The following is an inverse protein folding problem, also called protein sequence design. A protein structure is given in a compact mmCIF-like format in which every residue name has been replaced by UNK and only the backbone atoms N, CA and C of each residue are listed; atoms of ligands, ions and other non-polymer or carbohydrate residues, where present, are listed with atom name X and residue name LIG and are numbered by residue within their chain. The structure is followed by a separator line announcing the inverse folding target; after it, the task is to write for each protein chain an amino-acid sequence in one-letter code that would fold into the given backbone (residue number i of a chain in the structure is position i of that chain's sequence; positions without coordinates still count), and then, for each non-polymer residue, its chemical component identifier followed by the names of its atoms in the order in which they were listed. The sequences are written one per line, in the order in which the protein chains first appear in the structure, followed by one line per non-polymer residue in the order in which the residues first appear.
data_IF_171865177751
#
_entry.id   IF_171865177751
#
_cell.length_a   1.000
_cell.length_b   1.000
_cell.length_c   1.000
_cell.angle_alpha   90.00
_cell.angle_beta   90.00
_cell.angle_gamma   90.00
#
_symmetry.space_group_name_H-M   'P 1'
#
loop_
_entity.id
_entity.type
_entity.pdbx_description
1 polymer ?
#
# COMPACT_ATOMS: atom_id res chain seq x y z
N UNK A 1 2.59 -32.48 -9.40
CA UNK A 1 1.88 -31.57 -9.65
C UNK A 1 2.21 -32.21 -11.50
N UNK A 2 0.89 -31.32 -12.06
CA UNK A 2 0.82 -32.26 -13.56
C UNK A 2 2.04 -31.26 -14.42
N UNK A 3 2.79 -32.04 -15.23
CA UNK A 3 3.57 -31.43 -15.95
C UNK A 3 3.45 -30.21 -16.71
N UNK A 4 2.07 -30.33 -17.16
CA UNK A 4 2.01 -29.24 -17.47
C UNK A 4 1.18 -28.14 -17.02
N UNK A 5 0.81 -28.07 -15.65
CA UNK A 5 0.95 -26.90 -14.43
C UNK A 5 2.13 -26.28 -14.36
N UNK A 6 3.56 -27.27 -13.97
CA UNK A 6 4.58 -26.75 -13.91
C UNK A 6 5.15 -26.16 -14.92
N UNK A 7 5.26 -26.34 -16.44
CA UNK A 7 5.21 -25.88 -17.73
C UNK A 7 4.60 -24.45 -17.81
N UNK A 8 3.13 -24.68 -17.40
CA UNK A 8 2.39 -23.00 -17.51
C UNK A 8 2.85 -22.35 -16.40
N UNK A 9 3.61 -23.01 -15.11
CA UNK A 9 3.92 -21.73 -14.32
C UNK A 9 5.51 -21.75 -14.19
N UNK A 10 5.99 -22.10 -15.24
CA UNK A 10 7.44 -21.76 -15.54
C UNK A 10 7.43 -20.54 -16.73
N UNK A 11 6.28 -20.75 -17.98
CA UNK A 11 6.28 -19.58 -18.76
C UNK A 11 5.82 -18.02 -18.45
N UNK A 12 4.47 -18.56 -17.08
CA UNK A 12 4.54 -17.42 -16.64
C UNK A 12 5.57 -16.41 -15.81
N UNK A 13 6.43 -17.31 -15.47
CA UNK A 13 7.82 -16.65 -14.45
C UNK A 13 8.75 -16.25 -15.48
N UNK A 14 8.58 -16.76 -16.49
CA UNK A 14 9.98 -16.33 -17.57
C UNK A 14 9.42 -14.78 -18.28
N UNK A 15 8.01 -14.96 -18.44
CA UNK A 15 7.55 -13.51 -18.52
C UNK A 15 7.55 -12.44 -18.03
N UNK A 16 7.64 -12.86 -16.49
CA UNK A 16 7.23 -11.69 -15.45
C UNK A 16 9.27 -11.49 -15.09
N UNK A 17 10.14 -12.12 -15.58
CA UNK A 17 11.38 -11.84 -15.70
C UNK A 17 11.93 -11.00 -16.88
N UNK A 18 11.34 -11.50 -18.35
CA UNK A 18 10.96 -10.87 -19.17
C UNK A 18 10.49 -9.19 -19.05
N UNK A 19 10.07 -8.53 -18.14
CA UNK A 19 9.25 -7.86 -17.59
C UNK A 19 8.31 -7.36 -18.20
N UNK A 20 7.21 -8.31 -19.14
CA UNK A 20 6.08 -8.04 -19.59
C UNK A 20 4.94 -8.01 -18.30
N UNK A 21 4.36 -7.33 -18.79
CA UNK A 21 3.06 -6.79 -17.69
C UNK A 21 2.64 -7.61 -16.97
N UNK A 22 2.04 -7.78 -15.85
CA UNK A 22 1.85 -9.01 -14.84
C UNK A 22 0.72 -9.53 -15.63
N UNK A 23 -0.22 -8.92 -15.88
CA UNK A 23 -1.68 -9.39 -16.46
C UNK A 23 -1.56 -10.65 -18.10
N UNK A 24 -0.68 -9.93 -18.97
CA UNK A 24 -0.27 -10.65 -20.03
C UNK A 24 0.50 -12.35 -19.56
N UNK A 25 1.32 -11.66 -18.60
CA UNK A 25 1.98 -13.08 -18.36
C UNK A 25 1.16 -14.03 -17.44
N UNK A 26 0.11 -13.61 -16.48
CA UNK A 26 -0.72 -14.53 -15.65
C UNK A 26 -1.40 -15.25 -16.82
N UNK A 27 -2.09 -14.21 -17.47
CA UNK A 27 -2.87 -15.21 -18.99
C UNK A 27 -2.53 -15.95 -19.91
N UNK A 28 -0.86 -15.67 -20.19
CA UNK A 28 -0.01 -16.25 -20.96
C UNK A 28 0.21 -17.74 -20.52
N UNK A 29 0.55 -17.88 -19.33
CA UNK A 29 0.85 -18.90 -18.46
C UNK A 29 -0.14 -19.35 -18.50
N UNK A 30 -1.17 -19.18 -17.55
CA UNK A 30 -2.55 -19.87 -17.75
C UNK A 30 -3.27 -20.26 -19.48
N UNK A 31 -3.18 -19.51 -20.05
CA UNK A 31 -3.13 -20.31 -21.61
C UNK A 31 -2.59 -21.30 -22.41
N UNK A 32 -1.38 -21.44 -21.77
CA UNK A 32 -0.55 -22.37 -21.90
C UNK A 32 -0.73 -23.95 -21.46
N UNK A 33 -1.62 -23.34 -20.17
CA UNK A 33 -2.24 -24.54 -19.07
C UNK A 33 -3.43 -25.05 -19.73
N UNK A 34 -4.50 -24.30 -20.60
CA UNK A 34 -5.96 -24.71 -21.00
C UNK A 34 -5.71 -25.10 -22.63
N UNK A 35 -4.14 -24.60 -23.21
CA UNK A 35 -3.71 -25.28 -24.66
C UNK A 35 -3.16 -27.11 -24.63
N UNK A 36 -2.51 -26.72 -23.73
CA UNK A 36 -1.85 -28.61 -22.99
C UNK A 36 -3.07 -29.75 -22.69
N UNK A 37 -4.44 -28.71 -22.17
CA UNK A 37 -5.21 -29.56 -21.41
C UNK A 37 -6.83 -29.95 -22.36
N UNK A 38 -6.50 -30.00 -23.15
CA UNK A 38 -7.87 -30.66 -24.15
C UNK A 38 -9.45 -30.69 -23.73
N UNK A 39 -9.04 -31.79 -22.38
CA UNK A 39 -10.43 -31.84 -21.82
C UNK A 39 -10.87 -31.07 -21.27
N UNK A 40 -10.60 -30.13 -21.11
CA UNK A 40 -11.05 -28.00 -20.02
C UNK A 40 -11.54 -27.13 -21.39
N UNK A 41 -12.95 -27.48 -21.76
CA UNK A 41 -13.11 -26.61 -22.35
C UNK A 41 -12.77 -24.86 -22.27
N UNK A 42 -12.22 -24.24 -23.54
CA UNK A 42 -11.58 -23.21 -23.52
C UNK A 42 -12.35 -22.06 -23.30
N UNK A 43 -14.12 -22.15 -23.38
CA UNK A 43 -14.90 -21.54 -22.47
C UNK A 43 -14.57 -20.82 -21.43
N UNK A 44 -14.08 -21.88 -20.53
CA UNK A 44 -13.44 -21.90 -18.90
C UNK A 44 -12.93 -20.90 -18.66
N UNK A 45 -11.77 -20.42 -19.38
CA UNK A 45 -11.11 -19.47 -19.15
C UNK A 45 -11.16 -18.12 -19.60
N UNK A 46 -12.20 -17.82 -20.62
CA UNK A 46 -12.51 -16.37 -21.04
C UNK A 46 -14.23 -16.62 -19.84
N UNK A 47 -14.91 -17.43 -19.33
CA UNK A 47 -15.45 -17.27 -18.10
C UNK A 47 -14.88 -17.20 -16.82
N UNK A 48 -13.72 -17.66 -16.24
CA UNK A 48 -13.42 -17.54 -15.19
C UNK A 48 -12.78 -16.01 -15.16
N UNK A 49 -12.55 -15.51 -16.58
CA UNK A 49 -11.61 -13.94 -16.51
C UNK A 49 -12.80 -13.14 -16.40
N UNK A 50 -13.90 -13.35 -16.76
CA UNK A 50 -15.09 -12.36 -16.70
C UNK A 50 -15.74 -12.38 -14.76
N UNK A 51 -15.66 -13.59 -14.64
CA UNK A 51 -16.36 -13.66 -13.18
C UNK A 51 -15.40 -13.25 -12.38
N UNK A 52 -14.22 -13.37 -12.41
CA UNK A 52 -13.11 -12.53 -11.19
C UNK A 52 -13.35 -10.99 -11.24
N UNK A 53 -13.60 -10.29 -11.89
CA UNK A 53 -13.68 -9.19 -12.42
C UNK A 53 -15.91 -8.43 -11.97
N UNK A 54 -16.57 -8.98 -11.80
CA UNK A 54 -18.02 -9.36 -10.91
C UNK A 54 -18.19 -8.62 -9.78
N UNK A 55 -17.48 -8.98 -8.97
CA UNK A 55 -17.30 -8.79 -7.33
C UNK A 55 -17.89 -7.34 -7.44
N UNK A 56 -19.50 -7.47 -6.48
CA UNK A 56 -19.23 -5.82 -6.55
C UNK A 56 -18.44 -5.35 -5.13
N UNK A 57 -17.45 -5.89 -4.68
CA UNK A 57 -16.93 -5.34 -3.86
C UNK A 57 -15.67 -4.66 -4.38
N UNK A 58 -15.38 -5.10 -5.85
CA UNK A 58 -14.22 -4.72 -6.56
C UNK A 58 -14.45 -3.21 -6.67
N UNK A 59 -16.12 -2.51 -6.76
CA UNK A 59 -16.36 -1.31 -7.22
C UNK A 59 -15.37 -0.34 -6.74
N UNK A 60 -14.87 -0.90 -4.96
CA UNK A 60 -14.54 -0.07 -4.20
C UNK A 60 -13.23 0.74 -4.58
N UNK A 61 -12.69 0.00 -5.68
CA UNK A 61 -11.30 0.37 -5.91
C UNK A 61 -11.16 1.35 -6.77
N UNK A 62 -11.77 1.86 -7.78
CA UNK A 62 -12.09 2.31 -8.97
C UNK A 62 -12.23 3.94 -8.23
N UNK A 63 -13.70 3.83 -7.30
CA UNK A 63 -13.98 5.13 -6.01
C UNK A 63 -13.03 5.80 -5.60
N UNK A 64 -11.95 4.62 -4.94
CA UNK A 64 -10.96 4.95 -3.58
C UNK A 64 -9.83 5.21 -4.88
N UNK A 65 -9.36 5.11 -5.56
CA UNK A 65 -8.75 5.76 -6.72
C UNK A 65 -8.94 6.77 -7.23
N UNK A 66 -10.36 6.95 -7.90
CA UNK A 66 -10.95 8.64 -8.08
C UNK A 66 -10.63 9.58 -7.25
N UNK A 67 -10.92 9.34 -6.30
CA UNK A 67 -11.48 10.05 -4.82
C UNK A 67 -9.91 10.66 -4.25
N UNK A 68 -8.73 9.71 -4.07
CA UNK A 68 -7.12 9.66 -3.95
C UNK A 68 -7.16 11.08 -5.42
N UNK A 69 -7.46 10.71 -6.32
CA UNK A 69 -6.88 11.37 -7.47
C UNK A 69 -7.30 12.77 -7.43
N UNK A 70 -8.30 13.15 -7.32
CA UNK A 70 -9.22 14.08 -7.28
C UNK A 70 -8.49 14.91 -5.57
N UNK A 71 -8.18 14.54 -4.39
CA UNK A 71 -7.48 14.81 -3.45
C UNK A 71 -6.09 15.81 -3.56
N UNK A 72 -5.70 14.85 -4.91
CA UNK A 72 -4.38 15.65 -5.41
C UNK A 72 -4.72 16.80 -6.14
N UNK A 73 -6.24 17.04 -6.80
CA UNK A 73 -5.88 18.12 -8.01
C UNK A 73 -6.75 19.39 -6.76
N UNK A 74 -6.74 19.21 -5.79
CA UNK A 74 -7.64 20.10 -4.66
C UNK A 74 -6.89 21.30 -4.18
N UNK A 75 -5.60 21.39 -3.87
CA UNK A 75 -4.43 21.29 -3.31
C UNK A 75 -4.23 21.14 -1.76
N UNK A 76 -4.83 20.44 -0.81
CA UNK A 76 -4.76 19.67 0.34
C UNK A 76 -3.79 19.72 0.38
N UNK A 77 -2.74 19.30 -0.32
CA UNK A 77 -1.23 18.56 0.00
C UNK A 77 -0.68 19.95 0.71
N UNK A 78 -0.91 21.06 0.37
CA UNK A 78 0.11 22.38 0.37
C UNK A 78 -0.54 22.64 2.17
N UNK A 79 -1.98 22.82 2.26
CA UNK A 79 -2.64 22.79 4.04
C UNK A 79 -2.10 22.08 4.62
N UNK A 80 -2.05 20.72 4.54
CA UNK A 80 -1.39 19.39 5.17
C UNK A 80 0.07 19.71 5.63
N UNK A 81 0.74 19.98 4.34
CA UNK A 81 2.41 20.01 5.28
C UNK A 81 2.17 21.59 5.72
N UNK A 82 1.47 22.60 5.75
CA UNK A 82 1.50 23.68 6.80
C UNK A 82 1.22 23.41 7.62
N UNK A 83 0.31 22.97 8.50
CA UNK A 83 0.16 21.80 9.67
C UNK A 83 0.97 21.02 9.70
N UNK A 84 1.47 19.91 9.46
CA UNK A 84 2.37 18.95 9.54
C UNK A 84 3.77 20.20 10.11
N UNK A 85 4.16 20.88 9.43
CA UNK A 85 5.22 22.00 9.60
C UNK A 85 5.21 23.14 11.34
N UNK A 86 3.79 23.10 11.35
CA UNK A 86 3.65 23.77 12.69
C UNK A 86 3.67 22.71 13.81
N UNK A 87 3.25 21.26 13.48
CA UNK A 87 3.23 20.57 14.38
C UNK A 87 4.67 19.63 14.43
N UNK A 88 5.19 19.71 13.75
CA UNK A 88 6.51 18.88 13.40
C UNK A 88 8.02 19.82 13.87
N UNK A 89 8.34 20.94 13.04
CA UNK A 89 9.26 21.23 12.90
C UNK A 89 9.73 21.62 13.94
N UNK A 90 9.61 21.66 14.96
CA UNK A 90 10.33 21.63 16.11
C UNK A 90 10.98 20.88 16.82
N UNK A 91 11.08 19.41 15.77
CA UNK A 91 11.72 18.48 16.05
C UNK A 91 13.27 18.54 15.18
N UNK A 92 14.15 17.39 15.91
CA UNK A 92 15.22 17.29 15.30
C UNK A 92 15.05 16.65 14.09
N UNK A 93 15.60 17.66 12.29
CA UNK A 93 15.45 17.09 11.66
C UNK A 93 14.00 17.77 10.99
N UNK A 94 13.67 19.08 11.53
CA UNK A 94 12.50 19.69 11.01
C UNK A 94 11.24 19.27 10.04
N UNK A 95 12.56 19.67 8.67
CA UNK A 95 11.22 18.74 7.44
C UNK A 95 11.44 17.65 7.07
N UNK A 96 12.35 16.83 7.35
CA UNK A 96 12.68 15.41 7.53
C UNK A 96 11.45 14.43 8.58
N UNK A 97 10.88 15.45 9.74
CA UNK A 97 9.76 14.95 10.51
C UNK A 97 8.44 15.54 9.69
N UNK A 98 8.49 16.58 9.06
CA UNK A 98 7.06 16.81 8.32
C UNK A 98 6.88 15.69 6.87
N UNK A 99 8.01 15.49 7.01
CA UNK A 99 7.74 14.94 5.59
C UNK A 99 7.08 13.44 6.08
N UNK A 100 7.71 12.65 7.33
CA UNK A 100 6.67 11.62 8.02
C UNK A 100 5.81 12.12 8.03
N UNK A 101 5.27 12.78 8.66
CA UNK A 101 3.77 13.39 9.38
C UNK A 101 2.86 13.38 8.14
N UNK A 102 2.91 14.35 6.67
CA UNK A 102 2.85 14.62 5.70
C UNK A 102 2.32 12.59 4.99
N UNK A 103 3.53 12.23 4.66
CA UNK A 103 3.09 10.84 4.18
C UNK A 103 2.17 10.14 5.19
N UNK A 104 2.54 10.16 6.09
CA UNK A 104 1.04 9.67 7.23
C UNK A 104 0.04 9.79 6.78
N UNK A 105 -0.16 11.19 6.85
CA UNK A 105 -1.38 11.94 7.07
C UNK A 105 -2.27 12.09 5.11
N UNK A 106 -1.31 12.04 4.00
CA UNK A 106 -1.73 12.01 2.79
C UNK A 106 -2.60 10.62 2.56
N UNK A 107 -1.96 9.19 3.12
CA UNK A 107 -1.48 8.30 2.98
C UNK A 107 -3.42 8.22 3.39
N UNK A 108 -4.00 8.45 4.00
CA UNK A 108 -5.06 8.78 4.40
C UNK A 108 -5.72 9.51 3.23
N UNK A 109 -5.64 9.87 2.09
CA UNK A 109 -6.24 11.15 0.99
C UNK A 109 -6.29 10.28 -0.70
N UNK A 110 -4.55 9.80 -0.46
CA UNK A 110 -4.16 9.06 -1.89
C UNK A 110 -4.24 7.33 -2.19
N UNK A 111 -4.12 7.18 -0.65
CA UNK A 111 -3.86 5.27 -1.00
C UNK A 111 -3.06 5.05 -1.61
N UNK A 112 -1.84 5.46 -2.21
CA UNK A 112 -0.99 4.91 -3.26
C UNK A 112 0.46 5.60 -2.91
N UNK A 113 1.18 4.43 -2.30
CA UNK A 113 2.68 4.84 -1.97
C UNK A 113 3.58 5.28 -2.77
N UNK A 114 3.42 4.91 -3.91
CA UNK A 114 3.94 5.49 -5.46
C UNK A 114 3.60 6.55 -5.67
N UNK A 115 2.82 6.75 -5.77
CA UNK A 115 1.97 8.26 -6.27
C UNK A 115 2.68 8.90 -4.64
N UNK A 116 2.10 8.75 -3.37
CA UNK A 116 2.81 9.82 -2.29
C UNK A 116 4.63 10.41 -2.76
N UNK A 117 4.92 9.28 -3.04
CA UNK A 117 6.68 8.76 -2.98
C UNK A 117 7.07 9.77 -4.15
N UNK A 118 6.38 9.79 -5.20
CA UNK A 118 6.55 10.90 -6.46
C UNK A 118 6.33 12.29 -6.43
N UNK A 119 5.13 12.29 -5.46
CA UNK A 119 4.53 14.11 -5.44
C UNK A 119 5.98 14.56 -4.18
N UNK A 120 5.86 13.94 -3.36
CA UNK A 120 6.52 14.27 -2.17
C UNK A 120 8.60 14.48 -2.64
N UNK A 121 8.52 13.35 -3.34
CA UNK A 121 9.59 13.73 -3.92
C UNK A 121 10.18 15.01 -4.70
N UNK A 122 9.18 15.16 -5.07
CA UNK A 122 9.13 16.65 -6.51
C UNK A 122 9.55 17.78 -4.97
N UNK A 123 8.60 17.80 -4.08
CA UNK A 123 8.27 18.41 -3.04
C UNK A 123 9.31 18.95 -2.17
N UNK A 124 9.65 17.65 -1.39
CA UNK A 124 9.77 17.94 -0.12
C UNK A 124 11.17 17.94 -0.31
N UNK A 125 11.71 16.84 -1.40
CA UNK A 125 13.39 16.75 -1.35
C UNK A 125 14.07 17.79 -2.22
N UNK A 126 14.03 18.68 -2.75
CA UNK A 126 14.47 20.32 -2.87
C UNK A 126 14.45 20.93 -1.99
N UNK A 127 13.37 21.00 -0.90
CA UNK A 127 13.44 21.92 -0.12
C UNK A 127 14.55 21.60 1.26
N UNK A 128 14.24 19.71 1.85
CA UNK A 128 15.05 19.32 2.32
C UNK A 128 16.37 19.93 2.17
N UNK A 129 17.38 19.19 0.70
CA UNK A 129 18.62 20.07 0.37
C UNK A 129 18.84 21.45 0.29
N UNK A 130 17.88 21.94 -0.21
CA UNK A 130 18.24 23.43 0.49
C UNK A 130 18.31 23.92 2.13
N UNK A 131 17.77 22.98 2.91
CA UNK A 131 18.17 23.30 4.29
C UNK A 131 19.55 22.78 4.55
N UNK A 132 20.33 21.84 3.71
CA UNK A 132 21.07 21.47 4.18
C UNK A 132 21.57 19.97 4.45
N UNK A 133 20.02 19.27 4.24
CA UNK A 133 20.41 18.02 4.21
C UNK A 133 20.60 17.28 2.96
N UNK A 134 21.75 15.76 3.05
CA UNK A 134 22.05 15.56 2.21
C UNK A 134 20.95 14.49 1.23
N UNK A 135 21.07 14.58 -0.27
CA UNK A 135 19.76 14.41 -1.32
C UNK A 135 19.53 12.91 -0.73
N UNK A 136 20.81 12.19 -0.75
CA UNK A 136 20.30 10.68 -0.39
C UNK A 136 19.65 10.08 1.03
N UNK A 137 19.71 11.05 2.14
CA UNK A 137 18.64 10.86 3.01
C UNK A 137 17.59 11.55 3.07
N UNK A 138 17.50 12.37 2.26
CA UNK A 138 15.88 13.42 1.48
C UNK A 138 15.48 11.93 1.12
N UNK A 139 15.72 11.98 0.01
CA UNK A 139 15.44 10.47 -0.87
C UNK A 139 14.76 9.44 -0.07
N UNK A 140 15.70 8.71 0.53
CA UNK A 140 15.11 7.60 1.80
C UNK A 140 14.56 8.09 2.44
N UNK A 141 14.17 9.44 3.48
CA UNK A 141 13.23 9.42 4.08
C UNK A 141 12.02 9.70 3.86
N UNK A 142 11.67 10.03 2.09
CA UNK A 142 10.71 10.31 1.35
C UNK A 142 10.23 9.11 0.87
N UNK A 143 11.06 7.83 0.82
CA UNK A 143 10.27 6.75 -0.23
C UNK A 143 10.21 6.06 1.34
N UNK A 144 10.59 5.93 2.60
CA UNK A 144 10.85 5.01 3.44
C UNK A 144 9.37 5.93 4.02
N UNK A 145 8.95 7.34 4.03
CA UNK A 145 7.65 7.28 4.81
C UNK A 145 6.37 6.86 3.81
N UNK A 146 6.65 7.08 2.79
CA UNK A 146 5.73 6.55 1.82
C UNK A 146 4.74 5.11 1.95
N UNK A 147 5.59 4.27 2.63
CA UNK A 147 5.27 3.24 2.87
C UNK A 147 4.46 3.14 4.18
N UNK A 148 4.06 4.01 4.83
CA UNK A 148 3.29 4.24 5.53
C UNK A 148 1.50 4.50 4.85
N UNK A 149 1.63 4.91 3.61
CA UNK A 149 0.64 5.15 2.89
C UNK A 149 -0.57 3.97 2.68
N UNK A 150 0.11 2.81 2.29
CA UNK A 150 -1.17 1.73 2.26
C UNK A 150 -1.25 0.95 3.54
N UNK A 151 -1.02 1.38 4.13
CA UNK A 151 -1.43 1.24 6.15
C UNK A 151 -2.61 2.00 6.44
N UNK A 152 -2.35 3.85 5.88
CA UNK A 152 -3.18 4.42 6.53
C UNK A 152 -5.01 4.40 5.81
N UNK A 153 -6.06 4.51 6.30
CA UNK A 153 -7.26 4.04 5.62
C UNK A 153 -7.39 5.34 4.79
N UNK A 154 -8.09 5.61 3.80
CA UNK A 154 -8.79 4.73 2.99
C UNK A 154 -7.46 3.93 2.26
N UNK A 155 -6.56 2.85 2.23
CA UNK A 155 -5.65 2.63 1.76
C UNK A 155 -5.94 1.47 0.34
N UNK A 156 -5.68 1.33 -0.66
CA UNK A 156 -5.89 0.86 -2.10
C UNK A 156 -5.64 -0.82 -1.67
N UNK A 157 -4.65 -1.08 -0.78
CA UNK A 157 -3.88 -2.33 -0.70
C UNK A 157 -5.28 -2.96 0.31
N UNK A 158 -5.52 -2.13 1.38
CA UNK A 158 -6.66 -2.85 2.13
C UNK A 158 -7.74 -3.10 1.53
N UNK A 159 -8.04 -2.35 0.17
CA UNK A 159 -9.18 -2.67 -0.16
C UNK A 159 -9.08 -3.79 -0.75
N UNK A 160 -8.02 -4.07 -1.69
CA UNK A 160 -7.93 -5.29 -2.72
C UNK A 160 -7.58 -6.36 -1.70
N UNK A 161 -6.90 -6.25 -0.78
CA UNK A 161 -6.73 -7.63 0.27
C UNK A 161 -8.29 -8.35 0.70
N UNK A 162 -8.79 -6.90 1.07
CA UNK A 162 -10.45 -7.51 1.49
C UNK A 162 -11.48 -8.15 0.96
N UNK A 163 -11.36 -7.30 -0.21
CA UNK A 163 -12.17 -8.04 -1.60
C UNK A 163 -11.96 -9.29 -1.93
N UNK A 164 -10.45 -9.65 -1.68
CA UNK A 164 -9.71 -11.11 -2.27
C UNK A 164 -9.79 -12.14 -1.31
N UNK A 165 -9.82 -11.50 0.34
CA UNK A 165 -9.56 -12.80 1.08
C UNK A 165 -10.69 -12.80 1.53
N UNK A 166 -11.91 -12.17 1.18
CA UNK A 166 -13.59 -11.64 2.26
C UNK A 166 -13.56 -11.49 3.46
N UNK A 167 -12.15 -10.43 3.55
CA UNK A 167 -12.01 -9.85 5.18
C UNK A 167 -12.73 -8.81 5.10
N UNK A 168 -13.36 -8.50 6.32
CA UNK A 168 -13.97 -6.98 6.89
C UNK A 168 -13.50 -5.72 6.12
N UNK A 169 -13.22 -4.94 5.30
CA UNK A 169 -13.03 -4.07 4.81
C UNK A 169 -12.40 -2.37 5.91
N UNK A 170 -13.25 -2.56 6.59
CA UNK A 170 -13.78 -1.65 7.84
C UNK A 170 -13.00 -1.69 8.86
N UNK A 171 -12.88 -3.58 9.52
CA UNK A 171 -11.84 -3.67 10.47
C UNK A 171 -10.80 -3.61 9.85
N UNK A 172 -9.87 -3.65 8.60
CA UNK A 172 -8.43 -3.63 8.16
C UNK A 172 -8.44 -1.89 8.43
N UNK A 173 -9.31 -1.33 8.02
CA UNK A 173 -9.34 -0.05 7.93
C UNK A 173 -8.88 1.05 9.49
N UNK A 174 -9.66 0.01 10.45
CA UNK A 174 -9.53 -0.04 11.87
C UNK A 174 -7.93 -0.01 12.25
N UNK A 175 -7.72 -1.60 12.03
CA UNK A 175 -5.80 -1.81 12.00
C UNK A 175 -5.54 -1.10 11.64
N UNK A 176 -5.17 -0.71 10.43
CA UNK A 176 -4.56 0.20 9.62
C UNK A 176 -4.52 1.60 10.15
N UNK A 177 -4.72 2.08 11.04
CA UNK A 177 -4.24 3.85 12.06
C UNK A 177 -3.21 2.64 13.15
N UNK A 178 -3.56 1.81 13.28
CA UNK A 178 -2.69 1.24 14.68
C UNK A 178 -1.52 1.02 14.10
N UNK A 179 -1.63 0.15 12.81
CA UNK A 179 -0.09 -0.32 12.45
C UNK A 179 0.44 1.28 11.55
N UNK A 180 -0.04 2.18 11.20
CA UNK A 180 0.53 3.03 10.30
C UNK A 180 0.71 4.17 11.19
N UNK A 181 0.44 4.22 12.51
CA UNK A 181 0.84 5.25 13.43
C UNK A 181 1.96 4.77 14.29
N UNK A 182 2.37 3.26 14.45
CA UNK A 182 3.20 2.63 15.25
C UNK A 182 4.62 2.90 14.01
N UNK A 183 3.88 2.50 12.63
CA UNK A 183 5.29 3.10 11.55
C UNK A 183 5.51 4.93 11.84
N UNK A 184 4.57 5.22 11.51
CA UNK A 184 4.96 6.89 11.51
C UNK A 184 5.74 7.67 12.89
N UNK A 185 5.81 6.46 14.13
CA UNK A 185 6.00 6.90 15.43
C UNK A 185 7.21 6.49 15.46
N UNK A 186 7.65 5.54 15.13
CA UNK A 186 9.07 4.66 14.93
C UNK A 186 9.81 4.91 14.13
N UNK A 187 9.08 5.84 12.80
CA UNK A 187 9.74 6.60 11.76
C UNK A 187 10.90 7.51 12.33
N UNK A 188 9.82 8.33 13.12
CA UNK A 188 9.78 9.98 13.37
C UNK A 188 11.15 9.47 14.40
N UNK A 189 11.27 8.66 15.36
CA UNK A 189 12.14 8.80 16.19
C UNK A 189 13.29 8.43 15.65
N UNK A 190 13.36 7.78 14.67
CA UNK A 190 14.58 7.09 13.92
C UNK A 190 15.08 8.61 13.43
N UNK A 191 14.01 9.13 12.56
CA UNK A 191 14.95 10.07 11.61
C UNK A 191 15.65 11.51 12.85
N UNK A 192 14.53 11.46 13.62
CA UNK A 192 14.99 12.38 14.98
C UNK A 192 16.49 12.17 15.26
N UNK A 193 16.88 11.16 15.60
CA UNK A 193 17.66 9.84 16.06
C UNK A 193 19.09 10.15 15.27
N UNK A 194 18.67 9.86 13.99
CA UNK A 194 20.15 10.46 12.38
C UNK A 194 20.16 11.46 12.63
N UNK A 195 18.61 12.93 12.28
CA UNK A 195 19.26 14.11 12.19
C UNK A 195 20.25 14.78 13.44
N UNK A 196 19.87 14.66 14.83
CA UNK A 196 20.23 14.84 15.99
C UNK A 196 21.79 14.58 15.66
N UNK A 197 22.29 13.57 15.40
CA UNK A 197 23.22 12.84 14.76
C UNK A 197 24.44 13.51 14.01
N UNK A 198 23.54 14.19 12.99
CA UNK A 198 23.86 14.54 11.69
C UNK A 198 24.16 16.30 11.46
N UNK A 199 23.77 16.74 12.90
CA UNK A 199 23.15 18.37 13.31
C UNK A 199 22.32 18.59 12.09
N UNK A 200 21.28 17.96 11.57
CA UNK A 200 20.47 18.41 11.00
C UNK A 200 19.69 19.17 12.10
N UNK A 201 19.23 20.61 11.73
CA UNK A 201 18.61 21.63 12.53
C UNK A 201 16.97 21.31 12.29
N UNK A 202 16.37 22.24 13.51
CA UNK A 202 14.48 22.28 12.96
C UNK A 202 14.47 23.14 12.41
N UNK A 203 13.11 23.12 12.33
CA UNK A 203 12.78 24.20 10.73
C UNK A 203 12.30 25.22 11.79
N UNK A 204 11.74 25.44 12.48
CA UNK A 204 11.32 26.68 13.42
C UNK A 204 11.80 26.68 14.78
N UNK A 205 12.11 27.57 15.55
CA UNK A 205 12.39 27.38 17.17
C UNK A 205 11.42 28.10 18.28
N UNK A 206 10.23 28.43 17.30
CA UNK A 206 9.33 29.32 17.70
C UNK A 206 7.93 28.23 18.55
N UNK A 207 8.08 28.07 19.68
CA UNK A 207 6.87 27.73 20.57
C UNK A 207 5.86 27.27 20.13
N UNK A 208 5.07 26.24 20.00
CA UNK A 208 4.12 25.56 19.65
C UNK A 208 2.91 26.25 20.68
N UNK A 209 2.23 27.12 20.06
CA UNK A 209 1.15 28.04 20.65
C UNK A 209 -0.19 27.45 20.14
N UNK A 210 -1.40 27.61 21.50
CA UNK A 210 -2.30 27.19 20.83
C UNK A 210 -3.36 28.39 19.80
N UNK A 211 -2.80 29.38 19.41
CA UNK A 211 -3.21 30.24 18.26
C UNK A 211 -2.76 29.81 17.06
N UNK A 212 -1.14 28.94 17.05
CA UNK A 212 -0.49 29.01 15.95
C UNK A 212 -0.92 27.30 15.52
N UNK A 213 -1.22 26.56 16.12
CA UNK A 213 -1.94 25.34 16.19
C UNK A 213 -3.00 25.14 15.44
N UNK A 214 -4.11 25.87 16.20
CA UNK A 214 -5.42 26.19 15.38
C UNK A 214 -5.55 27.25 13.72
N UNK A 215 -4.67 28.10 13.67
CA UNK A 215 -4.61 28.90 12.54
C UNK A 215 -3.65 27.84 11.48
N UNK A 216 -3.15 26.77 11.68
CA UNK A 216 -2.56 25.99 10.64
C UNK A 216 -3.46 24.52 10.87
N UNK A 217 -4.12 24.15 11.58
CA UNK A 217 -5.46 23.09 11.68
C UNK A 217 -6.26 23.76 10.81
N UNK A 218 -7.03 24.64 11.12
CA UNK A 218 -8.32 25.03 10.38
C UNK A 218 -8.04 25.24 8.78
N UNK A 219 -7.30 25.34 8.37
CA UNK A 219 -7.12 24.63 6.85
C UNK A 219 -7.82 23.41 6.18
N UNK A 220 -6.41 22.84 7.34
CA UNK A 220 -6.13 21.13 7.08
C UNK A 220 -7.32 20.67 7.65
N UNK A 221 -8.70 21.01 8.61
CA UNK A 221 -9.86 20.16 9.01
C UNK A 221 -10.56 19.23 7.78
N UNK A 222 -11.18 20.31 6.69
CA UNK A 222 -11.94 19.60 5.54
C UNK A 222 -11.09 18.07 5.23
N UNK A 223 -9.72 18.22 4.67
CA UNK A 223 -9.16 16.99 4.14
C UNK A 223 -8.99 16.16 5.55
N UNK A 224 -8.43 16.32 6.66
CA UNK A 224 -8.54 15.56 7.90
C UNK A 224 -9.83 14.58 8.09
N UNK A 225 -11.13 14.93 7.97
CA UNK A 225 -12.39 14.75 8.05
C UNK A 225 -12.71 13.40 6.78
N UNK A 226 -11.74 13.31 5.76
CA UNK A 226 -12.28 12.51 4.86
C UNK A 226 -12.47 10.71 5.78
N UNK A 227 -10.72 10.69 6.22
CA UNK A 227 -10.98 9.48 6.81
C UNK A 227 -12.21 9.17 8.06
N UNK A 228 -12.21 9.79 8.65
CA UNK A 228 -13.41 9.66 9.89
C UNK A 228 -14.64 10.15 9.45
N UNK A 229 -14.97 10.36 8.06
CA UNK A 229 -16.25 10.49 7.49
C UNK A 229 -16.59 8.80 6.57
N UNK A 230 -15.41 8.05 6.26
CA UNK A 230 -15.76 6.98 5.51
C UNK A 230 -15.54 5.84 6.32
N UNK A 231 -14.41 6.19 8.04
CA UNK A 231 -14.29 4.93 8.51
C UNK A 231 -15.64 4.98 9.42
N UNK A 232 -16.00 6.03 10.40
CA UNK A 232 -17.15 6.25 10.73
C UNK A 232 -18.56 5.97 10.35
N UNK A 233 -18.58 6.30 9.14
CA UNK A 233 -19.68 5.53 7.93
C UNK A 233 -19.94 4.00 8.12
N UNK A 234 -19.06 3.46 7.73
CA UNK A 234 -18.58 1.84 7.62
C UNK A 234 -19.16 1.55 8.81
N UNK A 235 -18.48 1.91 9.87
CA UNK A 235 -18.57 1.18 11.49
C UNK A 235 -19.91 1.79 11.66
N UNK A 236 -20.75 2.54 11.84
CA UNK A 236 -21.84 2.91 12.20
C UNK A 236 -22.68 1.95 11.03
N UNK A 237 -22.22 1.41 10.25
CA UNK A 237 -23.51 0.60 8.87
C UNK A 237 -24.31 1.71 7.91
N UNK A 238 -24.09 2.65 7.65
CA UNK A 238 -24.39 3.85 7.00
C UNK A 238 -23.63 3.79 5.45
N UNK A 239 -23.16 3.35 5.71
CA UNK A 239 -22.03 3.12 4.00
C UNK A 239 -21.63 1.23 4.61
N UNK A 240 -21.56 0.84 2.81
CA UNK A 240 -20.88 -0.18 2.87
C UNK A 240 -19.29 0.38 2.04
N UNK A 241 -18.25 -0.58 2.08
CA UNK A 241 -17.47 0.41 1.69
C UNK A 241 -16.74 0.90 0.29
N UNK A 242 -17.85 0.25 -0.58
CA UNK A 242 -18.46 0.56 -1.84
C UNK A 242 -18.77 2.04 -2.29
N UNK A 243 -19.80 2.36 -0.96
CA UNK A 243 -20.74 3.50 -1.28
C UNK A 243 -19.64 4.99 -0.23
N UNK A 244 -19.25 3.89 0.32
CA UNK A 244 -18.09 5.38 0.96
C UNK A 244 -16.79 5.56 0.17
N UNK A 245 -16.51 4.52 -0.66
CA UNK A 245 -15.83 5.01 -2.01
C UNK A 245 -16.56 6.65 -2.64
N UNK A 246 -18.03 5.74 -3.06
CA UNK A 246 -18.44 7.42 -3.78
C UNK A 246 -18.65 8.33 -2.81
N UNK A 247 -18.98 8.50 -1.78
CA UNK A 247 -19.20 9.56 -0.78
C UNK A 247 -17.43 10.21 -0.78
N UNK A 248 -16.67 9.46 -0.75
CA UNK A 248 -15.31 10.29 -0.91
C UNK A 248 -14.75 10.96 -1.84
N UNK A 249 -15.33 10.61 -3.44
CA UNK A 249 -15.51 11.36 -4.97
C UNK A 249 -15.79 12.52 -4.18
N UNK A 250 -17.58 12.21 -4.19
CA UNK A 250 -18.26 13.72 -4.24
C UNK A 250 -17.52 14.75 -2.85
N UNK A 251 -16.94 14.22 -1.95
CA UNK A 251 -16.46 15.20 -0.61
C UNK A 251 -14.97 15.56 -1.21
N UNK A 252 -14.12 14.62 -1.94
CA UNK A 252 -13.10 15.22 -2.25
C UNK A 252 -13.34 16.38 -4.08
N UNK A 253 -14.15 16.76 -4.79
CA UNK A 253 -14.62 17.39 -5.45
C UNK A 253 -15.41 18.07 -4.55
N UNK A 254 -16.27 18.40 -3.76
CA UNK A 254 -16.47 19.30 -2.80
C UNK A 254 -15.47 20.48 -2.57
N UNK A 255 -14.23 19.46 -1.65
CA UNK A 255 -13.61 20.21 -1.19
C UNK A 255 -12.36 20.84 -2.70
N UNK A 256 -12.69 20.59 -3.77
CA UNK A 256 -11.63 21.32 -4.91
C UNK A 256 -12.58 22.26 -5.40
N UNK A 257 -13.87 22.44 -5.41
CA UNK A 257 -14.50 23.50 -5.56
C UNK A 257 -14.82 24.70 -4.59
N UNK A 258 -14.67 24.21 -3.35
CA UNK A 258 -14.46 25.24 -2.32
C UNK A 258 -13.04 25.81 -2.15
N UNK A 259 -11.74 25.22 -2.48
CA UNK A 259 -10.69 25.46 -2.15
C UNK A 259 -10.08 26.35 -3.51
N UNK A 260 -11.13 26.60 -4.35
CA UNK A 260 -11.32 26.54 -6.31
C UNK A 260 -9.58 26.68 -6.45
N UNK A 261 -9.38 25.46 -5.98
CA UNK A 261 -8.17 24.80 -6.58
C UNK A 261 -8.40 23.91 -8.25
N UNK A 262 -9.47 23.29 -8.12
CA UNK A 262 -10.12 22.07 -9.00
C UNK A 262 -10.79 22.82 -10.29
N UNK A 263 -10.15 22.52 -11.22
CA UNK A 263 -10.98 22.89 -12.09
C UNK A 263 -11.29 21.99 -13.71
N UNK A 264 -12.59 22.28 -14.00
CA UNK A 264 -12.88 21.07 -15.06
C UNK A 264 -11.99 20.03 -15.84
N UNK A 265 -11.18 20.72 -16.60
CA UNK A 265 -10.15 19.83 -16.99
C UNK A 265 -9.40 19.19 -16.07
N UNK A 266 -9.02 19.32 -14.91
CA UNK A 266 -8.67 18.92 -13.57
C UNK A 266 -9.47 17.44 -13.49
N UNK A 267 -11.01 17.96 -13.50
CA UNK A 267 -11.95 16.76 -13.09
C UNK A 267 -11.52 15.76 -14.33
N UNK A 268 -11.27 15.97 -15.72
CA UNK A 268 -11.21 14.96 -16.69
C UNK A 268 -10.21 14.35 -17.02
N UNK A 269 -9.21 14.97 -16.44
CA UNK A 269 -8.39 14.46 -16.59
C UNK A 269 -7.85 13.52 -15.18
N UNK A 270 -8.12 14.15 -13.90
CA UNK A 270 -8.34 12.55 -12.98
C UNK A 270 -9.19 11.65 -13.27
N UNK A 271 -10.19 11.65 -13.67
CA UNK A 271 -11.17 10.54 -14.92
C UNK A 271 -10.40 9.95 -15.44
N UNK A 272 -9.62 10.50 -16.16
CA UNK A 272 -8.78 9.59 -17.61
C UNK A 272 -7.80 8.96 -16.52
N UNK A 273 -6.97 9.33 -15.38
CA UNK A 273 -6.27 9.17 -14.61
C UNK A 273 -6.95 7.80 -14.23
N UNK A 274 -7.70 7.72 -13.38
CA UNK A 274 -8.41 7.00 -12.63
C UNK A 274 -9.08 6.08 -13.35
N UNK A 275 -9.45 5.88 -14.72
CA UNK A 275 -9.66 4.54 -15.45
C UNK A 275 -8.65 3.58 -16.29
N UNK A 276 -6.98 4.58 -16.33
CA UNK A 276 -6.37 4.03 -17.04
C UNK A 276 -5.80 3.05 -15.49
N UNK A 277 -5.74 3.33 -14.42
CA UNK A 277 -5.54 2.72 -12.74
C UNK A 277 -6.31 1.93 -12.48
N UNK A 278 -7.69 1.77 -12.79
CA UNK A 278 -8.34 0.60 -12.36
C UNK A 278 -8.55 -0.33 -13.70
N UNK A 279 -8.33 -0.05 -14.49
CA UNK A 279 -8.15 -1.01 -15.82
C UNK A 279 -7.09 -1.79 -15.86
N UNK A 280 -6.01 -1.06 -15.37
CA UNK A 280 -4.88 -2.29 -14.74
C UNK A 280 -4.96 -2.78 -13.85
N UNK A 281 -5.20 -2.81 -12.49
CA UNK A 281 -5.86 -3.40 -11.99
C UNK A 281 -6.85 -5.07 -11.98
N UNK A 282 -7.64 -4.02 -12.78
CA UNK A 282 -8.81 -4.84 -13.11
C UNK A 282 -8.23 -6.14 -14.21
N UNK A 283 -7.42 -5.69 -14.63
CA UNK A 283 -6.83 -6.45 -15.67
C UNK A 283 -5.98 -7.58 -15.50
N UNK A 284 -5.54 -7.74 -14.21
CA UNK A 284 -4.65 -8.05 -13.30
C UNK A 284 -5.30 -8.97 -12.25
N UNK A 285 -7.04 -8.68 -12.22
CA UNK A 285 -8.10 -9.08 -10.92
C UNK A 285 -8.38 -10.31 -12.61
N UNK A 286 -8.91 -10.19 -13.28
CA UNK A 286 -9.52 -10.86 -14.14
C UNK A 286 -8.34 -12.22 -15.08
N UNK A 287 -6.76 -11.88 -15.05
CA UNK A 287 -5.88 -13.26 -15.06
C UNK A 287 -6.01 -13.47 -13.84
N UNK A 288 -5.50 -13.11 -12.76
CA UNK A 288 -5.66 -13.84 -11.57
C UNK A 288 -6.49 -15.06 -11.36
N UNK A 289 -7.83 -14.48 -11.58
CA UNK A 289 -9.14 -15.69 -11.35
C UNK A 289 -8.89 -16.73 -11.87
N UNK A 290 -8.53 -16.38 -13.13
CA UNK A 290 -8.05 -17.91 -14.40
C UNK A 290 -7.45 -18.69 -13.65
N UNK A 291 -6.28 -17.82 -13.22
CA UNK A 291 -4.94 -18.81 -12.65
C UNK A 291 -4.74 -19.48 -11.09
N UNK A 292 -5.92 -18.68 -10.47
CA UNK A 292 -6.63 -18.69 -9.21
C UNK A 292 -7.56 -20.43 -9.35
N UNK A 293 -8.65 -20.44 -10.62
CA UNK A 293 -9.24 -21.68 -10.96
C UNK A 293 -8.22 -22.51 -10.90
N UNK A 294 -6.95 -22.31 -11.93
CA UNK A 294 -6.10 -23.70 -12.29
C UNK A 294 -5.75 -24.26 -10.83
N UNK A 295 -5.19 -23.34 -10.05
CA UNK A 295 -4.68 -23.81 -8.70
C UNK A 295 -5.62 -24.52 -8.11
N UNK A 296 -6.87 -24.15 -8.05
CA UNK A 296 -8.29 -24.86 -6.89
C UNK A 296 -8.42 -26.34 -7.97
N UNK A 297 -8.28 -26.22 -9.35
CA UNK A 297 -8.74 -27.65 -9.88
C UNK A 297 -7.64 -28.71 -9.57
N UNK A 298 -6.43 -28.03 -9.75
CA UNK A 298 -5.16 -29.22 -9.44
C UNK A 298 -4.88 -29.19 -7.79
N UNK A 299 -5.72 -28.54 -6.85
CA UNK A 299 -5.90 -28.73 -5.12
C UNK A 299 -4.20 -28.11 -4.68
N UNK A 300 -3.68 -27.14 -5.64
CA UNK A 300 -2.68 -26.98 -4.70
C UNK A 300 -2.59 -26.52 -3.76
N UNK A 301 -3.71 -25.37 -3.37
CA UNK A 301 -3.74 -25.09 -2.02
C UNK A 301 -3.58 -25.94 -0.79
N UNK A 302 -4.51 -27.13 -1.18
CA UNK A 302 -4.68 -28.37 -0.49
C UNK A 302 -3.27 -28.82 -0.24
N UNK A 303 -2.37 -29.32 -1.63
CA UNK A 303 -1.45 -29.47 -1.32
C UNK A 303 -0.26 -29.22 -0.52
N UNK A 304 -0.36 -27.71 -0.70
CA UNK A 304 0.94 -26.80 -0.09
C UNK A 304 0.47 -26.97 1.44
N UNK A 305 -0.98 -26.73 1.87
CA UNK A 305 -1.20 -26.76 2.99
C UNK A 305 -0.80 -27.49 4.24
N UNK A 306 -1.00 -29.14 3.44
CA UNK A 306 -0.82 -30.67 3.72
C UNK A 306 0.57 -30.20 3.97
N UNK A 307 0.96 -30.08 2.88
CA UNK A 307 2.92 -30.22 3.24
C UNK A 307 3.56 -29.09 4.25
N UNK A 308 2.58 -27.86 4.19
CA UNK A 308 3.11 -26.88 5.35
C UNK A 308 2.82 -27.41 6.65
N UNK A 309 1.47 -28.16 7.14
CA UNK A 309 1.34 -28.59 8.13
C UNK A 309 1.91 -30.00 8.66
N UNK A 310 2.47 -30.71 7.76
CA UNK A 310 4.01 -31.54 7.93
C UNK A 310 5.00 -31.53 7.76
N UNK A 311 5.56 -30.67 7.95
CA UNK A 311 6.70 -29.76 8.50
C UNK A 311 6.99 -28.84 8.95
N UNK A 312 6.16 -27.89 9.17
CA UNK A 312 6.00 -26.65 10.00
C UNK A 312 4.75 -26.78 10.62
N UNK A 313 5.14 -27.31 12.34
CA UNK A 313 4.58 -27.31 12.95
C UNK A 313 4.15 -26.17 14.56
N UNK A 314 4.84 -24.85 14.02
CA UNK A 314 4.68 -23.63 14.65
C UNK A 314 4.10 -22.70 13.68
N UNK A 315 3.46 -21.48 14.15
CA UNK A 315 2.58 -20.44 13.17
C UNK A 315 3.58 -19.59 12.80
N UNK A 316 4.39 -19.42 14.13
CA UNK A 316 5.71 -18.48 13.90
C UNK A 316 6.38 -18.36 13.10
N UNK A 317 7.17 -19.92 13.13
CA UNK A 317 7.67 -20.16 11.86
C UNK A 317 7.58 -20.48 10.29
N UNK A 318 6.10 -20.64 10.05
CA UNK A 318 4.92 -20.30 9.52
C UNK A 318 5.25 -18.98 9.07
N UNK A 319 4.73 -17.88 9.84
CA UNK A 319 5.10 -16.48 9.36
C UNK A 319 6.38 -15.96 8.87
N UNK A 320 7.48 -16.66 9.67
CA UNK A 320 8.75 -16.08 9.13
C UNK A 320 9.30 -17.11 7.77
N UNK A 321 8.40 -17.83 7.35
CA UNK A 321 8.65 -18.10 6.36
C UNK A 321 8.01 -17.47 5.35
N UNK A 322 6.40 -17.28 5.30
CA UNK A 322 5.88 -16.43 4.61
C UNK A 322 6.29 -15.02 4.25
N UNK A 323 6.82 -14.02 5.54
CA UNK A 323 7.72 -13.43 5.34
C UNK A 323 8.79 -12.78 4.78
N UNK A 324 9.75 -14.06 4.39
CA UNK A 324 10.73 -13.93 3.82
C UNK A 324 10.35 -14.58 2.44
N UNK A 325 9.66 -15.45 1.93
CA UNK A 325 9.07 -15.22 0.94
C UNK A 325 8.26 -14.42 0.03
N UNK A 326 7.65 -13.21 1.06
CA UNK A 326 7.27 -12.30 0.07
C UNK A 326 8.02 -10.98 -0.09
N UNK A 327 8.98 -10.97 1.19
CA UNK A 327 9.97 -9.95 0.86
C UNK A 327 10.32 -10.15 -0.71
N UNK A 328 10.94 -11.19 -0.93
CA UNK A 328 11.79 -11.90 -1.81
C UNK A 328 10.65 -11.37 -3.44
N UNK A 329 9.66 -11.81 -3.05
CA UNK A 329 8.59 -11.64 -4.32
C UNK A 329 8.28 -9.94 -4.63
N UNK A 330 7.96 -9.07 -3.48
CA UNK A 330 8.06 -7.97 -3.54
C UNK A 330 8.83 -7.27 -3.94
N UNK A 331 10.14 -7.36 -4.30
CA UNK A 331 11.45 -7.02 -4.58
C UNK A 331 11.27 -6.99 -6.26
N UNK A 332 10.32 -8.17 -6.99
CA UNK A 332 10.38 -8.15 -8.50
C UNK A 332 9.04 -7.89 -9.13
N UNK A 333 7.97 -8.04 -8.12
CA UNK A 333 6.59 -8.27 -8.33
C UNK A 333 6.04 -6.76 -7.84
N UNK A 334 5.16 -6.25 -8.46
CA UNK A 334 4.41 -4.84 -7.61
C UNK A 334 3.06 -5.57 -6.82
N UNK A 335 3.40 -4.51 -5.47
CA UNK A 335 2.68 -5.22 -4.36
C UNK A 335 0.84 -5.51 -4.47
N UNK A 336 0.44 -4.81 -5.50
CA UNK A 336 -1.09 -5.40 -5.69
C UNK A 336 -1.37 -6.44 -6.73
N UNK A 337 -0.03 -6.56 -7.62
CA UNK A 337 0.05 -8.00 -8.59
C UNK A 337 0.31 -8.79 -7.49
N UNK A 338 1.36 -8.94 -6.85
CA UNK A 338 1.43 -9.54 -5.79
C UNK A 338 0.03 -10.15 -4.67
N UNK A 339 -0.10 -9.40 -4.00
CA UNK A 339 -1.55 -9.82 -3.32
C UNK A 339 -2.45 -10.80 -4.22
N UNK A 340 -3.08 -10.33 -5.35
CA UNK A 340 -4.01 -10.95 -6.11
C UNK A 340 -3.90 -12.48 -6.37
N UNK A 341 -2.47 -12.80 -7.06
CA UNK A 341 -2.15 -14.23 -7.33
C UNK A 341 -1.86 -14.75 -5.81
N UNK A 342 -1.00 -14.30 -4.87
CA UNK A 342 -0.86 -15.08 -3.72
C UNK A 342 -1.83 -15.07 -2.25
N UNK A 343 -3.22 -14.21 -2.15
CA UNK A 343 -3.53 -13.99 -1.14
C UNK A 343 -4.30 -15.32 -1.42
N UNK A 344 -4.73 -15.33 -2.42
CA UNK A 344 -5.82 -16.40 -2.71
C UNK A 344 -5.16 -17.89 -2.13
N UNK A 345 -3.93 -18.11 -2.17
CA UNK A 345 -3.38 -19.32 -2.10
C UNK A 345 -2.90 -19.15 -0.03
N UNK A 346 -2.53 -17.95 -0.34
CA UNK A 346 -1.36 -18.07 1.71
C UNK A 346 -2.58 -17.45 2.39
N UNK A 347 -3.93 -17.05 2.26
CA UNK A 347 -4.92 -16.82 3.18
C UNK A 347 -5.41 -17.89 3.99
N UNK A 348 -6.10 -18.97 3.43
CA UNK A 348 -6.44 -20.53 3.62
C UNK A 348 -5.53 -21.18 4.51
N UNK A 349 -4.41 -21.16 3.96
CA UNK A 349 -3.24 -21.88 5.34
C UNK A 349 -2.69 -20.78 6.04
N UNK A 350 -2.77 -19.59 6.26
CA UNK A 350 -2.86 -18.84 7.39
C UNK A 350 -4.09 -19.33 8.63
N UNK A 351 -4.92 -19.46 7.85
CA UNK A 351 -6.50 -19.56 9.12
C UNK A 351 -6.19 -21.15 9.52
N UNK A 352 -5.36 -21.75 8.71
CA UNK A 352 -5.28 -23.20 9.22
C UNK A 352 -4.02 -23.20 10.28
N UNK A 353 -3.28 -22.39 10.10
CA UNK A 353 -2.46 -22.49 11.38
C UNK A 353 -3.09 -21.05 12.73
N UNK A 354 -4.75 -20.94 12.70
CA UNK A 354 -5.20 -20.64 13.62
C UNK A 354 -4.72 -18.56 13.81
N UNK A 355 -4.03 -18.10 12.62
CA UNK A 355 -3.29 -17.07 12.70
C UNK A 355 -4.93 -15.89 11.82
N UNK A 356 -5.39 -14.94 12.81
CA UNK A 356 -6.03 -13.80 12.72
C UNK A 356 -5.74 -13.41 11.43
N UNK A 357 -6.91 -13.30 10.79
CA UNK A 357 -7.18 -12.53 9.13
C UNK A 357 -6.52 -11.21 8.92
N UNK A 358 -6.64 -10.73 10.24
CA UNK A 358 -6.94 -9.41 9.98
C UNK A 358 -5.14 -8.66 10.58
N UNK A 359 -4.33 -9.76 11.40
CA UNK A 359 -3.17 -9.89 11.77
C UNK A 359 -2.25 -10.24 10.19
N UNK A 360 -2.97 -11.44 9.57
CA UNK A 360 -1.87 -11.50 8.30
C UNK A 360 -2.25 -10.78 7.22
N UNK A 361 -3.57 -10.09 6.78
CA UNK A 361 -3.48 -8.77 6.10
C UNK A 361 -2.55 -8.02 6.31
N UNK A 362 -2.53 -7.44 7.81
CA UNK A 362 -1.81 -6.40 7.84
C UNK A 362 -0.11 -6.58 7.33
N UNK A 363 0.44 -7.89 7.87
CA UNK A 363 1.93 -8.31 8.01
C UNK A 363 1.82 -8.43 6.24
N UNK A 364 0.98 -8.91 5.42
CA UNK A 364 1.10 -9.14 3.98
C UNK A 364 1.48 -8.09 3.21
N UNK A 365 0.22 -6.67 3.72
CA UNK A 365 0.16 -5.83 3.12
C UNK A 365 2.15 -4.66 3.24
N UNK A 366 2.30 -4.38 4.57
CA UNK A 366 3.48 -4.06 5.19
C UNK A 366 4.52 -4.84 4.61
N UNK A 367 4.65 -6.29 4.47
CA UNK A 367 5.81 -6.75 4.45
C UNK A 367 6.08 -6.85 2.37
N UNK A 368 4.83 -6.66 1.50
CA UNK A 368 4.88 -5.83 0.11
C UNK A 368 5.27 -4.43 0.14
N UNK A 369 4.80 -3.79 1.26
CA UNK A 369 5.53 -2.15 1.18
C UNK A 369 7.29 -2.21 1.13
N UNK A 370 7.22 -3.00 1.92
CA UNK A 370 8.71 -3.03 2.47
C UNK A 370 9.63 -3.83 1.06
N UNK A 371 9.24 -4.71 0.44
CA UNK A 371 9.54 -5.10 -1.00
C UNK A 371 9.61 -4.42 -1.71
N UNK A 372 8.44 -3.48 -2.07
CA UNK A 372 8.70 -1.85 -3.16
C UNK A 372 10.15 -1.27 -3.15
N UNK A 373 10.89 -0.98 -1.63
CA UNK A 373 11.74 -0.53 -1.31
C UNK A 373 13.17 -0.75 -1.66
N UNK A 374 13.31 -2.39 -1.18
CA UNK A 374 13.90 -3.19 -1.49
C UNK A 374 14.36 -3.32 -2.52
N UNK A 375 15.52 -3.77 -2.72
CA UNK A 375 16.34 -3.83 -3.80
C UNK A 375 16.17 -5.37 -4.37
N UNK A 376 16.31 -5.78 -5.64
CA UNK A 376 17.35 -5.13 -6.40
C UNK A 376 15.97 -4.63 -7.40
N UNK A 377 14.86 -4.20 -7.87
CA UNK A 377 13.79 -4.08 -8.50
C UNK A 377 12.79 -3.50 -7.47
N UNK A 378 13.12 -2.70 -6.40
CA UNK A 378 12.07 -2.17 -5.29
C UNK A 378 11.42 -0.84 -6.27
N UNK A 379 10.60 -0.86 -6.45
CA UNK A 379 9.44 -0.18 -7.59
C UNK A 379 9.52 1.30 -6.98
N UNK A 380 9.17 1.69 -5.25
CA UNK A 380 9.26 2.48 -5.17
C UNK A 380 11.02 3.50 -5.03
N UNK A 381 11.98 2.87 -4.80
CA UNK A 381 13.12 3.06 -4.55
C UNK A 381 13.44 3.92 -6.06
N UNK A 382 13.53 2.95 -6.75
CA UNK A 382 13.19 3.45 -8.29
C UNK A 382 12.60 4.51 -8.94
N UNK A 383 11.41 4.74 -8.45
CA UNK A 383 10.86 6.14 -8.73
C UNK A 383 10.95 7.34 -7.58
N UNK A 384 11.53 7.11 -6.67
CA UNK A 384 12.27 7.86 -5.36
C UNK A 384 13.62 8.41 -6.51
N UNK A 385 14.48 7.98 -6.60
CA UNK A 385 15.82 7.89 -7.04
C UNK A 385 15.84 8.73 -8.76
N UNK A 386 14.47 8.31 -9.74
CA UNK A 386 14.59 8.50 -10.88
C UNK A 386 14.07 10.27 -10.84
N UNK A 387 13.39 10.25 -9.46
CA UNK A 387 12.78 12.18 -9.86
C UNK A 387 13.92 13.04 -8.88
N UNK A 388 14.51 12.18 -7.95
CA UNK A 388 15.67 12.72 -7.30
C UNK A 388 17.25 13.11 -7.61
N UNK A 389 17.36 12.24 -8.71
CA UNK A 389 18.49 12.18 -9.31
C UNK A 389 19.55 11.47 -8.49
N UNK A 390 18.96 10.83 -7.34
CA UNK A 390 19.97 10.28 -6.23
C UNK A 390 20.75 8.74 -6.95
N UNK A 391 22.02 8.50 -6.72
CA UNK A 391 21.94 7.11 -7.26
C UNK A 391 21.84 6.01 -6.66
N UNK A 392 21.41 5.07 -7.01
CA UNK A 392 20.56 3.92 -6.42
C UNK A 392 21.61 2.98 -4.80
N UNK A 393 22.91 2.81 -5.33
CA UNK A 393 24.03 2.29 -4.59
C UNK A 393 23.92 3.15 -3.50
N UNK A 394 24.43 4.72 -4.03
CA UNK A 394 24.23 5.38 -2.51
C UNK A 394 22.90 5.42 -1.36
N UNK A 395 21.75 5.69 -2.36
CA UNK A 395 20.17 5.38 -1.60
C UNK A 395 20.41 4.15 -0.79
N UNK A 396 20.54 2.95 -1.69
CA UNK A 396 20.38 1.62 -0.58
C UNK A 396 21.39 1.69 0.48
N UNK A 397 22.41 2.12 0.72
CA UNK A 397 23.91 2.40 1.61
C UNK A 397 22.86 3.37 2.95
N UNK A 398 22.46 4.18 2.34
CA UNK A 398 22.11 5.17 3.59
C UNK A 398 20.20 4.64 3.80
N UNK A 399 19.74 3.43 3.25
CA UNK A 399 18.53 3.24 3.40
C UNK A 399 18.57 1.93 4.67
N UNK A 400 19.70 1.67 5.00
CA UNK A 400 20.44 0.14 5.64
C UNK A 400 18.96 0.62 7.01
N UNK A 401 19.72 1.36 7.69
CA UNK A 401 19.02 1.91 9.62
C UNK A 401 16.89 1.90 9.00
N UNK A 402 16.57 2.18 7.81
CA UNK A 402 15.60 2.40 8.14
C UNK A 402 14.62 0.67 7.85
N UNK A 403 15.48 -0.05 6.62
CA UNK A 403 15.44 -1.61 6.39
C UNK A 403 15.14 -2.28 7.52
N UNK A 404 16.44 -1.69 8.61
CA UNK A 404 16.35 -2.38 10.05
C UNK A 404 14.89 -1.78 11.04
N UNK A 405 14.73 -1.14 10.87
CA UNK A 405 13.54 -0.58 11.25
C UNK A 405 12.43 -1.46 10.96
N UNK A 406 11.97 -1.42 9.99
CA UNK A 406 11.12 -1.89 9.08
C UNK A 406 10.92 -3.51 9.39
N UNK A 407 12.40 -4.03 8.99
CA UNK A 407 11.97 -5.20 9.51
C UNK A 407 11.67 -5.88 11.20
N UNK A 408 12.63 -5.21 12.26
CA UNK A 408 11.85 -4.96 13.24
C UNK A 408 10.31 -4.73 13.52
N UNK A 409 9.45 -3.10 12.89
CA UNK A 409 7.87 -3.28 13.06
C UNK A 409 7.52 -4.47 12.15
N UNK A 410 7.96 -5.09 11.06
CA UNK A 410 7.35 -6.08 10.73
C UNK A 410 7.67 -7.73 11.29
N UNK A 411 8.37 -7.87 12.26
CA UNK A 411 8.50 -8.71 13.47
C UNK A 411 7.60 -8.54 14.32
N UNK A 412 7.78 -7.57 14.78
CA UNK A 412 6.59 -6.79 16.20
C UNK A 412 4.72 -7.26 15.55
N UNK A 413 4.61 -7.07 14.11
CA UNK A 413 3.41 -7.22 13.44
C UNK A 413 3.36 -8.84 13.23
N UNK A 414 4.09 -9.42 13.52
CA UNK A 414 4.04 -10.68 13.43
C UNK A 414 4.31 -11.80 14.51
N UNK A 415 4.81 -11.59 15.85
CA UNK A 415 4.94 -12.21 16.58
C UNK A 415 3.74 -11.28 18.01
N UNK A 416 3.06 -10.19 17.34
CA UNK A 416 2.49 -9.33 18.63
C UNK A 416 1.08 -9.12 18.17
N UNK A 417 0.47 -10.01 18.26
CA UNK A 417 -0.93 -10.48 17.41
C UNK A 417 -1.99 -8.66 17.64
N UNK A 418 -1.89 -8.28 19.00
CA UNK A 418 -2.77 -7.29 19.37
C UNK A 418 -2.13 -5.67 18.81
N UNK A 419 -1.13 -5.45 18.32
CA UNK A 419 -0.82 -4.52 17.80
C UNK A 419 -1.87 -4.09 16.59
N UNK A 420 -2.30 -5.31 15.64
CA UNK A 420 -2.79 -5.13 14.45
C UNK A 420 -4.55 -5.50 14.79
N UNK A 421 -4.31 -5.61 16.24
CA UNK A 421 -5.90 -6.51 16.42
C UNK A 421 -6.51 -5.80 17.81
N UNK A 422 -5.77 -4.48 18.58
CA UNK A 422 -6.13 -4.11 19.61
C UNK A 422 -7.20 -3.09 19.12
N UNK A 423 -7.02 -2.39 18.25
CA UNK A 423 -8.04 -1.17 17.90
C UNK A 423 -8.96 -1.51 17.42
N UNK A 424 -9.22 -3.06 16.32
CA UNK A 424 -10.28 -3.76 15.70
C UNK A 424 -11.23 -4.41 17.16
N UNK A 425 -10.50 -5.06 17.85
CA UNK A 425 -11.05 -5.00 19.27
C UNK A 425 -12.02 -4.37 20.34
N UNK A 426 -11.54 -2.99 19.93
CA UNK A 426 -11.99 -2.01 21.18
C UNK A 426 -12.97 -1.13 20.40
N UNK A 427 -13.48 -1.12 19.48
CA UNK A 427 -13.87 -0.82 17.95
C UNK A 427 -15.35 -1.59 17.73
N UNK A 428 -14.81 -3.04 17.25
CA UNK A 428 -16.13 -3.91 16.68
C UNK A 428 -16.06 -5.14 18.02
#
# INVERSE_FOLDING_TARGET
MSDVLMLSAIVMLVLLFLKVPVYIAVLGGSMVYFVLNPDINAVVFAQQAIIGTEKISLMAIPFFICAGIFMNYTGVTKRIMDFCEVVTGRLPGGLAQVNVLLSTVMGGLSGSNIADAAMESKMMVPEMTKKGFSLEFSSVVTAASSMITPLIPPGIAMILYGCIANVSIGKLFISGFGVGGLLCITMMILVGFISKKRGYGNLTTEKLTWPRFWKAFKPAVLPLLLPIIIIGGIRIGIFTATEAGAVAILYAAFLGFIYHEMHIKDMIQGLKETVCTTASIMLIVSAASVFSWILTKERIPQALTAWMLANIHSKYVFLIVVNIFLLIVGMFIEGNASMIILVPLLAPIAAQYGINEIQFAMIYIFNNAIGALSPPMGTLMFVTCSITKSKTAAFIKEAVPFYILLIINLMLLTWVEPFTTFLVNLFY
#
